data_IF_554538741202
#
_entry.id   IF_554538741202
#
_cell.length_a   1.000
_cell.length_b   1.000
_cell.length_c   1.000
_cell.angle_alpha   90.00
_cell.angle_beta   90.00
_cell.angle_gamma   90.00
#
_symmetry.space_group_name_H-M   'P 1'
#
loop_
_entity.id
_entity.type
_entity.pdbx_description
1 polymer ?
#
# COMPACT_ATOMS: atom_id res chain seq x y z
N UNK A 1 38.22 -10.64 23.62
CA UNK A 1 36.70 -9.77 23.41
C UNK A 1 37.13 -8.83 22.59
N UNK A 2 36.37 -8.75 21.42
CA UNK A 2 36.51 -7.30 20.34
C UNK A 2 36.03 -6.57 20.96
N UNK A 3 36.70 -5.03 21.03
CA UNK A 3 36.24 -3.65 21.06
C UNK A 3 35.72 -3.42 20.01
N UNK A 4 34.29 -3.04 20.24
CA UNK A 4 33.63 -2.14 19.02
C UNK A 4 33.17 -0.89 19.57
N UNK A 5 33.75 0.27 18.63
CA UNK A 5 33.40 1.97 18.95
C UNK A 5 31.35 2.28 19.20
N UNK A 6 31.28 2.38 19.91
CA UNK A 6 29.83 2.98 20.03
C UNK A 6 29.85 3.62 18.65
N UNK A 7 27.99 3.70 18.22
CA UNK A 7 27.98 4.05 17.12
C UNK A 7 26.40 5.35 17.17
N UNK A 8 26.47 6.17 16.64
CA UNK A 8 25.12 7.49 16.68
C UNK A 8 24.34 7.26 15.60
N UNK A 9 23.19 6.84 15.47
CA UNK A 9 22.20 6.69 13.88
C UNK A 9 21.16 7.87 14.51
N UNK A 10 21.19 8.90 13.56
CA UNK A 10 20.30 9.64 13.08
C UNK A 10 19.34 9.27 11.34
N UNK A 11 18.16 9.68 11.99
CA UNK A 11 17.24 9.30 10.83
C UNK A 11 16.38 10.72 10.31
N UNK A 12 15.68 10.91 9.34
CA UNK A 12 14.90 12.02 8.60
C UNK A 12 13.96 11.62 7.69
N UNK A 13 12.99 12.25 7.60
CA UNK A 13 12.20 11.73 6.43
C UNK A 13 12.60 13.00 5.38
N UNK A 14 12.11 12.89 4.04
CA UNK A 14 12.26 14.01 2.89
C UNK A 14 10.68 14.67 3.47
N UNK A 15 9.74 14.38 4.12
CA UNK A 15 8.99 14.83 4.66
C UNK A 15 7.98 14.29 5.74
N UNK A 16 7.47 15.17 6.59
CA UNK A 16 6.95 14.71 7.68
C UNK A 16 5.33 14.13 7.36
N UNK A 17 4.53 15.07 6.48
CA UNK A 17 3.65 14.62 6.11
C UNK A 17 3.24 14.77 4.97
N UNK A 18 3.46 13.43 4.07
CA UNK A 18 3.19 12.89 2.51
C UNK A 18 1.71 12.73 2.61
N UNK A 19 1.23 13.02 1.15
CA UNK A 19 0.13 12.90 1.03
C UNK A 19 0.24 11.10 0.75
N UNK A 20 -0.98 10.47 0.55
CA UNK A 20 -1.05 9.07 0.64
C UNK A 20 -1.27 8.82 -0.77
N UNK A 21 -0.52 7.60 -1.22
CA UNK A 21 0.67 6.97 -2.87
C UNK A 21 1.43 7.63 -2.62
N UNK A 22 2.18 9.05 -2.29
CA UNK A 22 3.24 9.68 -2.90
C UNK A 22 4.56 8.92 -1.98
N UNK A 23 5.65 9.08 -2.55
CA UNK A 23 7.10 7.87 -2.07
C UNK A 23 7.01 9.05 -0.69
N UNK A 24 7.86 8.82 0.15
CA UNK A 24 8.53 9.19 1.30
C UNK A 24 10.14 8.56 1.05
N UNK A 25 11.35 10.03 1.25
CA UNK A 25 12.43 8.86 1.17
C UNK A 25 12.93 9.20 2.38
N UNK A 26 13.25 8.06 3.21
CA UNK A 26 13.91 7.92 4.92
C UNK A 26 15.02 7.88 4.75
N UNK A 27 16.11 8.79 5.22
CA UNK A 27 17.60 8.86 5.40
C UNK A 27 18.24 8.42 6.83
N UNK A 28 18.56 7.41 6.77
CA UNK A 28 19.90 6.57 7.89
C UNK A 28 20.74 7.47 7.85
N UNK A 29 21.68 8.48 8.45
CA UNK A 29 23.06 8.58 8.69
C UNK A 29 23.78 7.89 10.58
N UNK A 30 25.00 7.11 10.30
CA UNK A 30 25.39 6.48 11.34
C UNK A 30 26.82 6.93 11.23
N UNK A 31 27.11 7.53 12.50
CA UNK A 31 28.69 8.26 12.72
C UNK A 31 29.07 7.17 14.16
N UNK A 32 30.38 7.49 14.26
CA UNK A 32 31.42 6.85 15.20
C UNK A 32 32.40 7.89 15.49
N UNK A 33 32.08 8.29 17.22
CA UNK A 33 33.50 9.22 17.77
C UNK A 33 34.95 8.77 17.03
N UNK A 34 35.33 7.51 17.02
CA UNK A 34 36.48 6.76 16.39
C UNK A 34 37.15 7.17 15.06
N UNK A 35 36.17 8.05 14.43
CA UNK A 35 36.66 8.90 13.46
C UNK A 35 36.24 7.86 12.21
N UNK A 36 36.62 6.44 11.65
CA UNK A 36 36.15 5.66 11.22
C UNK A 36 34.94 5.36 11.05
N UNK A 37 34.19 5.21 9.44
CA UNK A 37 32.99 5.59 8.75
C UNK A 37 32.64 4.62 8.94
N UNK A 38 31.16 4.04 9.63
CA UNK A 38 30.66 2.74 10.13
C UNK A 38 30.13 1.95 8.30
N UNK A 39 30.00 0.94 8.40
CA UNK A 39 29.87 0.08 7.16
C UNK A 39 28.36 -0.81 7.27
N UNK A 40 27.71 -1.12 6.35
CA UNK A 40 26.92 -2.48 6.62
C UNK A 40 26.05 -1.98 6.48
N UNK A 41 24.94 -2.58 7.20
CA UNK A 41 23.15 -2.30 6.23
C UNK A 41 22.27 -1.67 7.75
N UNK A 42 21.38 -0.51 7.41
CA UNK A 42 20.32 0.08 7.78
C UNK A 42 19.03 -0.50 7.69
N UNK A 43 18.18 -1.08 8.71
CA UNK A 43 17.08 -1.55 8.84
C UNK A 43 16.16 -0.68 8.90
N UNK A 44 14.66 -0.28 8.34
CA UNK A 44 14.21 1.16 8.54
C UNK A 44 12.64 0.27 9.09
N UNK A 45 12.03 1.08 10.05
CA UNK A 45 10.88 0.15 10.72
C UNK A 45 9.75 0.90 11.08
N UNK A 46 8.46 0.49 10.88
CA UNK A 46 7.31 1.21 11.39
C UNK A 46 6.82 0.53 12.38
N UNK A 47 6.93 0.74 13.58
CA UNK A 47 7.08 0.27 14.89
C UNK A 47 7.87 -0.82 14.77
N UNK A 48 7.34 -2.02 14.98
CA UNK A 48 8.17 -3.26 14.58
C UNK A 48 8.06 -3.56 13.44
N UNK A 49 7.07 -3.36 12.03
CA UNK A 49 7.34 -4.06 10.98
C UNK A 49 8.57 -3.24 10.07
N UNK A 50 8.91 -4.18 9.54
CA UNK A 50 10.02 -3.77 8.56
C UNK A 50 9.75 -3.48 7.52
N UNK A 51 10.02 -2.06 6.77
CA UNK A 51 9.90 -1.14 5.85
C UNK A 51 10.83 -1.80 4.48
N UNK A 52 11.84 -1.88 4.82
CA UNK A 52 12.87 -2.37 4.06
C UNK A 52 14.43 -2.03 4.87
N UNK A 53 15.42 -2.76 4.05
CA UNK A 53 16.96 -2.43 4.29
C UNK A 53 18.16 -1.78 3.50
N UNK A 54 18.56 -0.73 3.48
CA UNK A 54 19.56 -0.66 3.20
C UNK A 54 21.07 -0.30 3.39
N UNK A 55 21.77 -0.67 2.24
CA UNK A 55 23.18 -0.38 2.28
C UNK A 55 24.07 0.77 2.92
N UNK A 56 25.22 1.10 3.63
CA UNK A 56 25.51 2.84 4.14
C UNK A 56 26.88 2.77 2.96
N UNK A 57 26.45 3.62 2.29
CA UNK A 57 27.80 4.23 1.54
C UNK A 57 27.98 5.59 2.54
N UNK A 58 29.40 5.79 2.23
CA UNK A 58 29.98 7.02 3.16
C UNK A 58 29.41 7.36 4.98
N UNK A 59 28.50 6.06 5.31
CA UNK A 59 28.05 6.39 6.61
C UNK A 59 26.40 6.75 6.22
N UNK A 60 25.92 7.03 5.31
CA UNK A 60 24.58 7.35 5.22
C UNK A 60 23.64 6.30 4.20
N UNK A 61 22.53 6.14 4.13
CA UNK A 61 21.51 5.46 3.22
C UNK A 61 19.94 6.38 3.35
N UNK A 62 20.08 5.66 1.92
CA UNK A 62 18.03 6.21 1.95
C UNK A 62 17.35 4.66 1.70
N UNK A 63 16.36 4.77 2.07
CA UNK A 63 15.02 4.05 1.53
C UNK A 63 13.92 4.84 0.93
N UNK A 64 13.19 4.50 -0.05
CA UNK A 64 12.20 5.22 -0.62
C UNK A 64 11.16 4.63 -0.38
N UNK A 65 9.97 5.06 -0.21
CA UNK A 65 9.17 4.20 0.27
C UNK A 65 7.52 4.74 -0.08
N UNK A 66 6.73 4.23 -1.04
CA UNK A 66 5.13 4.35 -1.36
C UNK A 66 4.11 3.87 -0.89
N UNK A 67 4.38 2.90 -0.12
CA UNK A 67 3.30 1.93 0.82
C UNK A 67 2.60 2.37 1.87
N UNK A 68 3.03 3.91 2.31
CA UNK A 68 2.34 4.23 4.04
C UNK A 68 1.19 4.20 4.06
N UNK A 69 0.24 3.41 4.95
CA UNK A 69 -1.26 3.82 5.04
C UNK A 69 -1.71 5.22 5.56
N UNK A 70 -2.84 5.69 5.32
CA UNK A 70 -3.61 7.17 5.89
C UNK A 70 -3.23 6.78 7.25
N UNK A 71 -2.57 7.65 7.86
CA UNK A 71 -2.72 8.05 9.53
C UNK A 71 -1.11 7.98 9.94
N UNK A 72 -0.61 8.36 11.20
CA UNK A 72 0.21 8.50 11.74
C UNK A 72 1.18 7.00 11.24
N UNK A 73 2.95 7.51 11.40
CA UNK A 73 3.67 6.19 11.56
C UNK A 73 4.82 6.60 12.60
N UNK A 74 5.37 5.37 13.22
CA UNK A 74 6.43 6.27 14.24
C UNK A 74 7.80 4.77 13.62
N UNK A 75 8.74 5.89 12.73
CA UNK A 75 9.50 5.58 12.29
C UNK A 75 10.82 5.25 12.97
N UNK A 76 11.68 4.26 12.90
CA UNK A 76 12.79 4.15 13.51
C UNK A 76 13.96 3.56 12.27
N UNK A 77 15.25 3.94 12.50
CA UNK A 77 16.19 3.17 11.79
C UNK A 77 17.09 2.24 12.77
N UNK A 78 17.13 1.03 12.66
CA UNK A 78 18.16 0.22 13.55
C UNK A 78 19.87 -0.08 12.41
N UNK A 79 20.52 -0.35 12.90
CA UNK A 79 21.83 -0.24 12.54
C UNK A 79 22.46 -1.69 12.94
N UNK A 80 22.58 -2.19 12.44
CA UNK A 80 23.13 -3.98 12.70
C UNK A 80 24.55 -4.10 13.47
N UNK A 81 25.67 -2.41 12.98
CA UNK A 81 26.57 -2.85 13.59
C UNK A 81 27.79 -3.55 12.73
N UNK A 82 28.81 -3.47 12.38
CA UNK A 82 29.97 -4.06 12.00
C UNK A 82 30.81 -4.43 12.40
N UNK A 83 32.30 -5.15 12.09
CA UNK A 83 33.14 -5.38 12.91
C UNK A 83 33.68 -4.61 13.70
N UNK A 84 33.86 -3.33 13.68
CA UNK A 84 34.36 -2.42 14.26
C UNK A 84 33.85 -1.14 15.14
N UNK A 85 32.05 -1.25 14.91
CA UNK A 85 31.32 -0.40 14.85
C UNK A 85 30.29 -1.26 15.81
N UNK A 86 29.80 -0.82 17.03
CA UNK A 86 28.61 -1.46 17.81
C UNK A 86 27.32 -1.34 17.15
N UNK A 87 26.03 -2.09 17.13
CA UNK A 87 24.72 -1.75 16.90
C UNK A 87 24.20 -0.32 17.21
N UNK A 88 23.06 0.29 16.65
CA UNK A 88 22.43 1.36 17.57
C UNK A 88 20.95 1.76 16.77
N UNK A 89 20.27 2.55 17.35
CA UNK A 89 19.11 2.90 16.85
C UNK A 89 18.88 4.21 17.06
N UNK A 90 18.20 4.94 15.69
CA UNK A 90 17.30 6.21 16.01
C UNK A 90 16.77 6.42 16.96
N UNK A 91 16.59 8.14 17.62
CA UNK A 91 15.41 8.22 17.77
C UNK A 91 14.09 7.96 16.37
N UNK A 92 13.02 7.90 17.30
CA UNK A 92 11.79 8.29 16.20
C UNK A 92 11.33 9.37 15.62
N UNK A 93 10.97 8.82 14.28
CA UNK A 93 10.85 10.09 13.74
C UNK A 93 8.99 9.85 13.13
N UNK A 94 8.12 10.80 13.66
CA UNK A 94 6.69 10.69 13.05
C UNK A 94 6.33 11.28 11.46
N UNK A 95 5.85 10.25 11.08
CA UNK A 95 4.99 10.35 9.59
C UNK A 95 3.61 9.95 9.49
N UNK A 96 3.05 11.72 8.91
CA UNK A 96 1.74 11.25 8.92
C UNK A 96 0.78 11.82 7.93
N UNK A 97 0.72 10.26 7.16
CA UNK A 97 0.23 10.67 5.86
C UNK A 97 -1.31 10.77 5.86
N UNK A 98 -1.52 11.71 5.05
CA UNK A 98 -2.56 13.04 4.68
C UNK A 98 -3.53 12.76 3.12
N UNK A 99 -4.22 13.75 3.12
CA UNK A 99 -4.70 13.60 2.02
C UNK A 99 -5.03 14.81 1.84
N UNK A 100 -5.23 14.89 0.26
CA UNK A 100 -5.03 16.38 -0.35
C UNK A 100 -6.29 17.39 -0.13
N UNK A 101 -7.32 16.54 0.40
CA UNK A 101 -8.56 17.37 1.14
C UNK A 101 -8.90 16.81 2.43
N UNK A 102 -10.15 17.12 3.20
CA UNK A 102 -10.81 16.38 4.37
C UNK A 102 -11.71 14.97 3.45
N UNK A 103 -11.70 14.13 4.50
CA UNK A 103 -12.52 13.07 3.63
C UNK A 103 -14.38 12.95 3.38
N UNK A 104 -14.39 12.62 2.47
CA UNK A 104 -15.91 12.86 2.45
C UNK A 104 -16.80 11.75 2.87
N UNK A 105 -17.46 12.31 4.19
CA UNK A 105 -18.11 10.97 5.42
C UNK A 105 -19.64 12.14 4.80
N UNK A 106 -19.77 12.38 4.27
CA UNK A 106 -21.87 12.47 3.85
C UNK A 106 -21.87 12.15 2.58
N UNK A 107 -23.32 12.74 2.21
CA UNK A 107 -23.37 12.26 0.73
C UNK A 107 -22.92 13.25 -0.65
N UNK A 108 -22.48 12.68 -1.57
CA UNK A 108 -22.47 13.38 -2.32
C UNK A 108 -22.80 12.56 -4.09
N UNK A 109 -23.29 13.66 -4.75
CA UNK A 109 -23.99 13.43 -6.21
C UNK A 109 -23.01 13.78 -7.30
N UNK A 110 -23.24 12.46 -8.48
CA UNK A 110 -22.54 13.66 -9.68
C UNK A 110 -21.01 12.73 -9.63
N UNK A 111 -20.11 13.13 -10.55
CA UNK A 111 -18.90 12.31 -11.52
C UNK A 111 -17.75 12.84 -10.09
N UNK A 112 -17.20 12.12 -9.34
CA UNK A 112 -16.00 12.42 -8.73
C UNK A 112 -14.81 11.58 -9.19
N UNK A 113 -13.46 12.58 -9.48
CA UNK A 113 -12.41 12.18 -10.16
C UNK A 113 -11.24 12.74 -9.52
N UNK A 114 -10.55 12.01 -9.00
CA UNK A 114 -8.98 12.12 -8.74
C UNK A 114 -7.85 12.14 -9.76
N UNK A 115 -7.41 13.85 -9.73
CA UNK A 115 -6.41 13.76 -10.40
C UNK A 115 -5.26 13.88 -9.96
N UNK A 116 -4.43 14.12 -10.86
CA UNK A 116 -2.67 13.68 -10.87
C UNK A 116 -2.00 14.53 -9.51
N UNK A 117 -1.55 14.12 -8.50
CA UNK A 117 -1.16 14.60 -7.49
C UNK A 117 -2.17 14.70 -6.60
N UNK A 118 -3.26 14.82 -6.60
CA UNK A 118 -4.29 14.19 -5.92
C UNK A 118 -4.15 13.37 -4.83
N UNK A 119 -4.85 13.24 -3.51
CA UNK A 119 -5.32 11.88 -2.78
C UNK A 119 -6.35 12.55 -1.99
N UNK A 120 -7.40 11.63 -2.26
CA UNK A 120 -8.81 11.98 -1.90
C UNK A 120 -9.15 10.68 -0.86
N UNK A 121 -10.18 10.92 0.34
CA UNK A 121 -10.27 10.11 0.70
C UNK A 121 -12.30 10.08 1.28
N UNK A 122 -12.85 8.63 1.26
CA UNK A 122 -14.26 8.46 1.14
C UNK A 122 -14.45 7.84 2.44
N UNK A 123 -14.52 8.34 3.66
CA UNK A 123 -14.49 8.00 5.06
C UNK A 123 -15.98 7.07 5.53
N UNK A 124 -15.76 6.53 6.55
CA UNK A 124 -17.04 5.96 7.51
C UNK A 124 -18.45 6.75 7.16
N UNK A 125 -19.21 6.46 6.53
CA UNK A 125 -20.47 7.27 6.35
C UNK A 125 -21.16 7.73 5.07
N UNK A 126 -20.08 7.99 4.98
CA UNK A 126 -19.65 8.38 3.03
C UNK A 126 -20.56 7.45 2.10
N UNK A 127 -21.41 8.59 1.03
CA UNK A 127 -22.32 7.89 -0.08
C UNK A 127 -21.99 8.62 -1.12
N UNK A 128 -21.57 8.24 -2.13
CA UNK A 128 -21.12 8.68 -3.39
C UNK A 128 -21.80 8.40 -4.53
N UNK A 129 -22.46 8.64 -5.22
CA UNK A 129 -23.41 8.38 -6.11
C UNK A 129 -23.22 8.95 -7.92
N UNK A 130 -22.69 8.02 -8.46
CA UNK A 130 -22.40 8.60 -9.39
C UNK A 130 -20.88 7.97 -9.60
N UNK A 131 -19.87 7.96 -11.07
CA UNK A 131 -18.47 7.48 -11.16
C UNK A 131 -17.54 8.26 -10.41
N UNK A 132 -16.85 7.06 -9.70
CA UNK A 132 -15.27 7.94 -9.04
C UNK A 132 -14.27 7.05 -9.88
N UNK A 133 -13.54 8.06 -10.50
CA UNK A 133 -12.37 8.04 -11.46
C UNK A 133 -11.33 8.22 -11.18
N UNK A 134 -10.29 7.78 -10.95
CA UNK A 134 -8.70 7.61 -10.78
C UNK A 134 -8.55 7.51 -11.73
N UNK A 135 -7.51 8.71 -12.17
CA UNK A 135 -6.37 9.29 -13.22
C UNK A 135 -5.01 8.46 -12.89
N UNK A 136 -4.36 8.61 -13.32
CA UNK A 136 -2.85 8.35 -13.35
C UNK A 136 -1.70 9.60 -12.67
N UNK A 137 -1.19 9.43 -11.60
CA UNK A 137 -1.11 10.18 -10.90
C UNK A 137 -1.74 10.29 -9.20
N UNK A 138 -3.11 9.92 -9.81
CA UNK A 138 -4.16 9.99 -8.37
C UNK A 138 -3.97 8.89 -7.48
N UNK A 139 -4.30 9.26 -6.41
CA UNK A 139 -4.66 8.38 -4.96
C UNK A 139 -5.76 8.48 -4.69
N UNK A 140 -6.16 7.24 -3.77
CA UNK A 140 -7.82 7.18 -3.75
C UNK A 140 -8.02 5.64 -2.53
N UNK A 141 -8.50 6.42 -0.75
CA UNK A 141 -8.59 5.61 -0.04
C UNK A 141 -10.25 5.73 0.15
N UNK A 142 -10.87 4.30 0.33
CA UNK A 142 -12.38 4.26 0.59
C UNK A 142 -12.39 3.22 2.02
N UNK A 143 -13.00 3.62 2.90
CA UNK A 143 -13.01 3.19 4.52
C UNK A 143 -14.32 3.37 4.42
N UNK A 144 -15.27 2.12 5.03
CA UNK A 144 -16.81 2.69 5.51
C UNK A 144 -17.66 3.23 4.52
N UNK A 145 -16.92 3.56 3.37
CA UNK A 145 -18.29 4.53 2.46
C UNK A 145 -18.70 3.81 1.51
N UNK A 146 -19.79 4.06 1.01
CA UNK A 146 -20.85 3.54 0.01
C UNK A 146 -20.35 4.09 -1.60
N UNK A 147 -20.87 3.22 -2.58
CA UNK A 147 -20.07 3.63 -3.95
C UNK A 147 -20.99 3.44 -4.72
N UNK A 148 -22.57 4.41 -4.58
CA UNK A 148 -23.19 4.10 -6.31
C UNK A 148 -23.22 4.41 -7.47
N UNK A 149 -22.02 3.46 -8.05
CA UNK A 149 -21.45 4.08 -9.37
C UNK A 149 -20.36 2.95 -9.62
N UNK A 150 -19.54 3.05 -10.43
CA UNK A 150 -18.60 2.36 -11.13
C UNK A 150 -17.20 3.30 -10.75
N UNK A 151 -16.46 2.61 -9.96
CA UNK A 151 -15.27 2.79 -9.84
C UNK A 151 -13.98 2.35 -10.94
N UNK A 152 -13.61 3.22 -11.23
CA UNK A 152 -12.40 2.74 -12.43
C UNK A 152 -11.20 3.97 -12.05
N UNK A 153 -10.10 2.93 -11.90
CA UNK A 153 -9.13 3.44 -11.36
C UNK A 153 -7.61 3.05 -12.59
N UNK A 154 -6.76 3.92 -13.54
CA UNK A 154 -6.25 3.04 -14.23
C UNK A 154 -4.78 4.26 -14.17
N UNK A 155 -3.91 3.87 -13.62
CA UNK A 155 -2.53 4.58 -13.41
C UNK A 155 -2.29 5.42 -11.81
N UNK A 156 -3.11 4.79 -10.85
CA UNK A 156 -2.75 5.38 -9.63
C UNK A 156 -1.58 5.29 -9.17
N UNK A 157 -1.40 6.13 -7.95
CA UNK A 157 -0.35 5.90 -7.19
C UNK A 157 -0.52 5.26 -6.07
N UNK A 158 -1.87 4.96 -5.70
CA UNK A 158 -2.71 3.95 -4.87
C UNK A 158 -3.62 3.73 -4.34
N UNK A 159 -4.31 2.80 -4.12
CA UNK A 159 -6.05 2.24 -3.70
C UNK A 159 -5.45 1.37 -2.52
N UNK A 160 -6.73 2.34 -1.83
CA UNK A 160 -6.97 1.68 -0.80
C UNK A 160 -8.18 1.33 -0.46
N UNK A 161 -9.29 0.47 -0.04
CA UNK A 161 -10.77 0.15 -0.04
C UNK A 161 -10.88 -1.27 0.94
N UNK A 162 -11.35 -0.30 1.92
CA UNK A 162 -11.99 -0.96 3.26
C UNK A 162 -13.00 -0.84 3.49
N UNK A 163 -13.81 -2.09 4.03
CA UNK A 163 -15.32 -2.10 4.68
C UNK A 163 -16.02 -1.04 3.98
N UNK A 164 -15.87 -1.50 2.22
CA UNK A 164 -16.80 -0.39 1.83
C UNK A 164 -18.07 -1.09 0.80
N UNK A 165 -18.93 -0.45 0.55
CA UNK A 165 -19.38 -1.07 -0.52
C UNK A 165 -19.90 -0.99 -2.06
N UNK A 166 -19.70 -1.44 -2.76
CA UNK A 166 -19.88 -0.56 -4.53
C UNK A 166 -21.55 -1.48 -4.88
N UNK A 167 -22.17 -0.27 -5.23
CA UNK A 167 -22.83 -0.87 -5.79
C UNK A 167 -23.02 -1.34 -7.45
N UNK A 168 -21.86 -0.77 -8.03
CA UNK A 168 -21.23 -0.41 -9.54
C UNK A 168 -20.22 -1.48 -9.66
N UNK A 169 -19.68 -1.75 -11.02
CA UNK A 169 -18.37 -2.24 -11.21
C UNK A 169 -16.93 -1.60 -10.82
N UNK A 170 -16.25 -2.51 -10.42
CA UNK A 170 -14.52 -1.97 -9.57
C UNK A 170 -13.67 -2.09 -10.56
N UNK A 171 -12.82 -1.61 -11.54
CA UNK A 171 -11.73 -1.35 -12.33
C UNK A 171 -10.73 -0.78 -11.83
N UNK A 172 -9.63 -1.53 -11.31
CA UNK A 172 -8.20 -1.15 -10.81
C UNK A 172 -7.13 -1.50 -11.73
N UNK A 173 -6.70 -0.63 -12.73
CA UNK A 173 -5.71 -0.75 -13.67
C UNK A 173 -4.30 -0.10 -13.60
N UNK A 174 -3.21 -0.64 -13.88
CA UNK A 174 -2.26 0.54 -13.84
C UNK A 174 -1.09 0.41 -12.76
N UNK A 175 -1.99 0.78 -11.67
CA UNK A 175 -1.48 1.28 -10.22
C UNK A 175 0.30 1.13 -10.37
N UNK A 176 0.69 2.01 -10.00
CA UNK A 176 2.59 1.98 -9.47
C UNK A 176 2.74 1.74 -8.53
N UNK A 177 1.80 1.76 -7.44
CA UNK A 177 1.71 2.06 -6.08
C UNK A 177 0.63 1.21 -5.46
N UNK A 178 0.72 0.44 -4.33
CA UNK A 178 0.27 -0.99 -3.79
C UNK A 178 -1.49 -0.24 -4.08
N UNK A 179 -2.17 -1.67 -4.15
CA UNK A 179 -3.40 -2.02 -4.41
C UNK A 179 -3.63 -3.12 -3.33
N UNK A 180 -4.50 -2.28 -2.21
CA UNK A 180 -5.37 -3.21 -1.05
C UNK A 180 -6.83 -3.18 -0.99
N UNK A 181 -7.37 -4.13 -1.44
CA UNK A 181 -9.06 -4.52 -1.54
C UNK A 181 -9.05 -5.16 -0.45
N UNK A 182 -9.29 -5.23 0.51
CA UNK A 182 -9.30 -5.87 1.64
C UNK A 182 -7.92 -6.26 2.17
N UNK A 183 -8.02 -6.72 3.35
CA UNK A 183 -7.03 -8.23 3.55
C UNK A 183 -6.27 -7.73 4.62
N UNK A 184 -6.29 -6.72 5.58
CA UNK A 184 -5.35 -6.37 6.60
C UNK A 184 -5.73 -6.28 7.96
N UNK A 185 -5.74 -6.51 9.18
CA UNK A 185 -6.14 -6.07 10.62
C UNK A 185 -6.86 -4.93 10.31
N UNK A 186 -6.17 -3.90 10.23
CA UNK A 186 -7.24 -2.96 9.98
C UNK A 186 -8.06 -2.34 8.69
N UNK A 187 -7.95 -3.58 7.43
CA UNK A 187 -8.70 -3.28 6.35
C UNK A 187 -9.63 -4.71 5.80
N UNK A 188 -10.61 -4.51 6.48
CA UNK A 188 -11.72 -5.84 6.31
C UNK A 188 -12.20 -5.73 5.07
N UNK A 189 -12.90 -6.96 4.69
CA UNK A 189 -13.26 -6.81 3.55
C UNK A 189 -14.52 -6.12 2.79
N UNK A 190 -14.62 -5.73 1.45
CA UNK A 190 -16.01 -5.28 1.05
C UNK A 190 -16.90 -5.95 0.35
N UNK A 191 -17.80 -5.59 -0.05
CA UNK A 191 -18.95 -5.54 -0.40
C UNK A 191 -18.62 -4.99 -2.06
N UNK A 192 -19.05 -6.33 -3.30
CA UNK A 192 -19.03 -5.57 -4.51
C UNK A 192 -20.27 -5.84 -5.25
N UNK A 193 -21.00 -5.71 -5.34
CA UNK A 193 -22.37 -5.83 -6.31
C UNK A 193 -22.05 -6.02 -8.06
N UNK A 194 -21.28 -5.83 -8.28
CA UNK A 194 -21.04 -5.60 -9.97
C UNK A 194 -19.35 -6.35 -10.18
N UNK A 195 -18.58 -6.76 -11.31
CA UNK A 195 -17.07 -7.41 -11.64
C UNK A 195 -16.94 -6.90 -10.66
N UNK A 196 -15.24 -7.19 -10.28
CA UNK A 196 -13.94 -7.09 -9.97
C UNK A 196 -13.22 -7.50 -10.89
N UNK A 197 -11.99 -6.31 -11.79
CA UNK A 197 -11.31 -6.24 -12.60
C UNK A 197 -9.90 -5.52 -11.71
N UNK A 198 -9.06 -6.39 -11.54
CA UNK A 198 -7.65 -6.01 -11.03
C UNK A 198 -6.52 -6.43 -12.19
N UNK A 199 -5.94 -5.06 -12.98
CA UNK A 199 -5.18 -5.80 -14.11
C UNK A 199 -3.96 -4.79 -14.49
N UNK A 200 -2.80 -5.39 -14.74
CA UNK A 200 -1.59 -4.56 -14.98
C UNK A 200 -0.83 -3.80 -13.46
N UNK A 201 -1.28 -4.14 -12.37
CA UNK A 201 -0.84 -3.37 -10.87
C UNK A 201 0.35 -3.91 -10.94
N UNK A 202 1.36 -3.15 -10.82
CA UNK A 202 2.98 -3.17 -10.25
C UNK A 202 3.51 -2.98 -9.10
N UNK A 203 3.02 -2.40 -8.76
CA UNK A 203 3.41 -2.17 -7.32
C UNK A 203 2.77 -2.97 -6.13
N UNK A 204 2.43 -3.70 -6.24
CA UNK A 204 2.03 -5.14 -5.41
C UNK A 204 0.37 -4.80 -5.12
N UNK A 205 -0.33 -6.22 -4.82
CA UNK A 205 -1.53 -6.19 -5.14
C UNK A 205 -2.28 -7.21 -3.91
N UNK A 206 -3.18 -6.89 -2.88
CA UNK A 206 -3.49 -7.38 -1.89
C UNK A 206 -5.30 -7.36 -1.97
N UNK A 207 -6.17 -8.56 -2.42
CA UNK A 207 -7.51 -8.13 -2.26
C UNK A 207 -8.05 -9.42 -1.43
N UNK A 208 -8.74 -9.45 -0.09
CA UNK A 208 -8.83 -10.51 0.98
C UNK A 208 -10.15 -9.97 1.13
N UNK A 209 -10.79 -11.00 1.96
CA UNK A 209 -12.37 -11.23 2.76
C UNK A 209 -13.50 -10.44 1.73
N UNK A 210 -13.26 -10.30 0.61
CA UNK A 210 -14.82 -9.52 -0.12
C UNK A 210 -15.38 -10.40 -0.48
N UNK A 211 -16.58 -9.99 -0.83
CA UNK A 211 -18.16 -10.70 -1.25
C UNK A 211 -18.03 -9.86 -2.83
N UNK A 212 -17.85 -10.71 -3.84
CA UNK A 212 -18.09 -9.78 -5.50
C UNK A 212 -19.07 -10.07 -6.10
N UNK A 213 -20.70 -10.06 -6.82
CA UNK A 213 -21.63 -10.30 -7.05
C UNK A 213 -21.31 -10.31 -8.32
N UNK A 214 -20.56 -11.09 -8.94
CA UNK A 214 -20.32 -10.49 -10.27
C UNK A 214 -18.92 -11.72 -10.56
N UNK A 215 -18.14 -11.61 -12.39
CA UNK A 215 -16.94 -12.09 -12.78
C UNK A 215 -16.20 -10.87 -12.31
N UNK A 216 -14.80 -12.11 -11.81
CA UNK A 216 -13.38 -11.44 -10.83
C UNK A 216 -12.50 -11.78 -12.27
N UNK A 217 -11.52 -10.68 -12.64
CA UNK A 217 -10.58 -11.02 -13.58
C UNK A 217 -9.52 -10.58 -12.69
N UNK A 218 -8.36 -11.09 -12.93
CA UNK A 218 -7.07 -10.78 -11.96
C UNK A 218 -6.12 -11.13 -12.90
N UNK A 219 -5.58 -10.21 -13.64
CA UNK A 219 -4.38 -10.50 -14.44
C UNK A 219 -3.11 -9.61 -14.77
N UNK A 220 -1.97 -10.00 -14.90
CA UNK A 220 -0.71 -9.46 -15.04
C UNK A 220 -0.48 -8.54 -13.76
N UNK A 221 -0.89 -8.94 -12.34
CA UNK A 221 -0.25 -8.04 -11.35
C UNK A 221 1.13 -8.46 -10.51
N UNK A 222 2.05 -7.29 -10.69
CA UNK A 222 3.29 -7.96 -9.79
C UNK A 222 3.94 -6.81 -8.93
N UNK A 223 5.22 -7.34 -8.12
CA UNK A 223 5.07 -6.21 -7.32
C UNK A 223 5.30 -6.77 -5.63
N UNK A 224 5.89 -6.30 -4.66
CA UNK A 224 5.79 -7.23 -3.62
C UNK A 224 5.05 -6.45 -2.56
N UNK A 225 4.87 -7.15 -1.53
CA UNK A 225 4.45 -8.32 -1.49
C UNK A 225 3.99 -9.04 -2.38
N UNK A 226 3.79 -10.53 -2.83
CA UNK A 226 3.41 -11.13 -4.03
C UNK A 226 2.19 -10.85 -3.74
N UNK A 227 1.35 -10.70 -5.24
CA UNK A 227 0.13 -10.57 -5.51
C UNK A 227 -0.80 -11.75 -4.76
N UNK A 228 -1.91 -11.09 -3.74
CA UNK A 228 -2.48 -12.02 -2.92
C UNK A 228 -4.09 -11.90 -3.32
N UNK A 229 -4.72 -13.01 -4.06
CA UNK A 229 -6.64 -12.26 -3.45
C UNK A 229 -6.87 -13.86 -2.62
N UNK A 230 -7.30 -13.61 -1.31
CA UNK A 230 -7.44 -14.58 -0.27
C UNK A 230 -8.81 -14.82 0.28
N UNK A 231 -9.55 -16.02 0.48
CA UNK A 231 -11.02 -15.55 1.36
C UNK A 231 -11.57 -14.92 0.78
N UNK A 232 -12.16 -14.44 -0.75
CA UNK A 232 -13.05 -14.26 -1.31
C UNK A 232 -14.21 -14.85 -1.55
N UNK A 233 -15.58 -14.31 -1.80
CA UNK A 233 -16.58 -15.19 -2.12
C UNK A 233 -17.12 -14.49 -3.47
N UNK A 234 -16.77 -15.08 -4.45
CA UNK A 234 -17.57 -14.77 -5.84
C UNK A 234 -18.59 -15.39 -6.45
N UNK A 235 -19.85 -14.81 -6.70
CA UNK A 235 -20.69 -15.12 -7.34
C UNK A 235 -20.80 -15.59 -8.64
N UNK A 236 -19.47 -15.83 -9.26
CA UNK A 236 -19.68 -15.42 -11.06
C UNK A 236 -18.40 -16.25 -11.33
N UNK A 237 -17.73 -16.17 -12.75
CA UNK A 237 -16.50 -16.68 -13.30
C UNK A 237 -15.75 -15.99 -12.60
N UNK A 238 -14.33 -16.71 -11.90
CA UNK A 238 -13.02 -16.55 -11.30
C UNK A 238 -11.85 -16.37 -12.44
N UNK A 239 -11.34 -15.66 -13.28
CA UNK A 239 -10.27 -15.86 -14.02
C UNK A 239 -9.05 -14.98 -13.46
N UNK A 240 -7.71 -15.52 -13.80
CA UNK A 240 -6.68 -15.06 -12.95
C UNK A 240 -5.36 -15.59 -14.08
N UNK A 241 -4.28 -14.48 -14.82
CA UNK A 241 -3.46 -14.96 -15.39
C UNK A 241 -2.10 -14.16 -15.39
N UNK A 242 -1.07 -14.38 -16.04
CA UNK A 242 0.05 -13.25 -16.45
C UNK A 242 0.41 -12.77 -14.55
N UNK A 243 -0.67 -12.79 -13.66
CA UNK A 243 0.41 -12.30 -12.03
C UNK A 243 1.88 -13.03 -11.71
N UNK A 244 2.85 -12.22 -11.31
CA UNK A 244 3.85 -12.48 -11.08
C UNK A 244 4.45 -11.65 -9.41
N UNK A 245 5.03 -12.36 -8.87
CA UNK A 245 4.94 -14.12 -8.83
C UNK A 245 3.55 -14.46 -8.49
N UNK A 246 3.25 -15.57 -8.75
CA UNK A 246 2.40 -16.62 -9.11
C UNK A 246 1.46 -16.25 -8.08
N UNK A 247 0.11 -15.84 -8.25
CA UNK A 247 -0.94 -15.59 -7.16
C UNK A 247 -1.16 -16.17 -6.14
N UNK A 248 -1.24 -16.05 -5.15
CA UNK A 248 -1.56 -16.45 -3.68
C UNK A 248 -3.24 -16.32 -3.33
N UNK A 249 -3.62 -17.92 -3.09
CA UNK A 249 -5.37 -17.48 -3.62
C UNK A 249 -6.15 -18.36 -2.52
N UNK A 250 -5.54 -18.42 -1.58
CA UNK A 250 -6.30 -19.34 -0.66
C UNK A 250 -7.81 -18.89 0.11
N UNK A 251 -8.24 -19.59 0.14
CA UNK A 251 -9.88 -19.79 1.06
C UNK A 251 -11.00 -19.27 0.12
N UNK A 252 -10.34 -18.92 -1.23
CA UNK A 252 -11.64 -18.65 -2.41
C UNK A 252 -12.96 -19.06 -2.65
N UNK A 253 -13.90 -18.87 -2.32
CA UNK A 253 -14.99 -19.10 -2.87
C UNK A 253 -15.20 -19.07 -4.54
N UNK A 254 -15.98 -19.74 -5.46
CA UNK A 254 -17.12 -19.18 -6.92
C UNK A 254 -17.92 -19.98 -7.32
N UNK A 255 -18.61 -19.78 -7.46
CA UNK A 255 -20.12 -20.39 -8.01
C UNK A 255 -19.76 -20.48 -9.41
N UNK A 256 -18.96 -19.71 -10.23
CA UNK A 256 -18.77 -19.67 -11.40
C UNK A 256 -17.27 -20.46 -11.99
N UNK A 257 -17.11 -20.89 -12.93
CA UNK A 257 -15.86 -21.80 -14.04
C UNK A 257 -14.72 -20.64 -13.48
N UNK A 258 -13.30 -21.89 -13.04
CA UNK A 258 -12.31 -20.67 -12.38
C UNK A 258 -11.40 -21.57 -13.74
N UNK A 259 -10.36 -20.03 -14.29
CA UNK A 259 -9.26 -20.26 -14.75
C UNK A 259 -8.33 -19.69 -14.74
N UNK A 260 -6.97 -20.76 -15.38
CA UNK A 260 -5.69 -19.89 -15.48
C UNK A 260 -5.11 -20.27 -14.00
N UNK A 261 -4.46 -19.54 -13.28
CA UNK A 261 -3.80 -19.14 -11.80
C UNK A 261 -4.77 -19.44 -11.12
N UNK A 262 -5.89 -18.98 -11.51
CA UNK A 262 -7.46 -19.68 -10.37
C UNK A 262 -8.32 -20.51 -10.31
N UNK A 263 -7.77 -21.65 -11.50
CA UNK A 263 -8.43 -23.07 -11.65
C UNK A 263 -8.39 -23.86 -10.60
#
# INVERSE_FOLDING_TARGET
MSFRWASTVSLSASTPTPLFGHAVTLTAAVTSPAGSTPTGTVTFLDGEVPLGTATLDGGQTGLGITGLRPGPHTITASYGGDAAHAPGQSATTTVTVSFSEPCVTGSRSGPLTVTAGQSLCLGPGGRQSGPVTVKAGGALAVTGATVAGPLSSDGALAISVCQAAFAGPVSIQGSSGYVLVGGAPSCAGNTISGPLTVDGNTGGFTASGNTVSGPVRITGNSGAPTPTFTGNRVTGPLSCSGNQPTLRQDGNTATGPRSGQCA
#
